data_IF_310274619661
#
_entry.id   IF_310274619661
#
_cell.length_a   1.000
_cell.length_b   1.000
_cell.length_c   1.000
_cell.angle_alpha   90.00
_cell.angle_beta   90.00
_cell.angle_gamma   90.00
#
_symmetry.space_group_name_H-M   'P 1'
#
loop_
_entity.id
_entity.type
_entity.pdbx_description
1 polymer ?
#
# COMPACT_ATOMS: atom_id res chain seq x y z
N UNK A 1 29.57 8.46 1.07
CA UNK A 1 28.94 6.65 1.05
C UNK A 1 28.02 6.13 1.62
N UNK A 2 27.18 5.79 1.27
CA UNK A 2 25.29 5.36 1.70
C UNK A 2 25.60 3.33 1.74
N UNK A 3 26.00 3.12 3.11
CA UNK A 3 25.73 2.06 3.79
C UNK A 3 24.62 1.43 3.53
N UNK A 4 24.27 0.18 2.41
CA UNK A 4 23.32 -0.33 2.35
C UNK A 4 22.94 -1.50 3.57
N UNK A 5 21.65 -1.51 4.20
CA UNK A 5 21.65 -1.56 5.37
C UNK A 5 20.68 -3.14 4.48
N UNK A 6 21.74 -3.96 5.61
CA UNK A 6 21.53 -5.51 5.42
C UNK A 6 19.93 -5.89 5.88
N UNK A 7 19.91 -7.10 5.40
CA UNK A 7 18.48 -8.00 5.42
C UNK A 7 17.80 -7.89 7.21
N UNK A 8 18.59 -8.07 7.57
CA UNK A 8 18.87 -8.41 9.20
C UNK A 8 18.54 -7.02 9.83
N UNK A 9 18.76 -5.48 9.32
CA UNK A 9 18.25 -4.34 9.46
C UNK A 9 17.28 -3.55 9.48
N UNK A 10 17.18 -4.78 8.39
CA UNK A 10 15.77 -4.24 7.88
C UNK A 10 14.32 -4.99 8.62
N UNK A 11 14.20 -5.81 8.63
CA UNK A 11 13.68 -7.45 9.81
C UNK A 11 13.20 -6.24 11.35
N UNK A 12 14.57 -5.76 12.08
CA UNK A 12 14.77 -5.33 12.79
C UNK A 12 13.64 -3.68 13.12
N UNK A 13 13.80 -3.11 11.86
CA UNK A 13 12.80 -1.81 12.05
C UNK A 13 11.62 -2.21 11.41
N UNK A 14 11.03 -2.75 11.05
CA UNK A 14 9.71 -2.82 10.21
C UNK A 14 8.84 -3.21 11.96
N UNK A 15 9.01 -4.02 13.13
CA UNK A 15 8.05 -4.10 14.09
C UNK A 15 8.15 -2.41 15.11
N UNK A 16 9.31 -1.32 14.60
CA UNK A 16 9.26 -0.38 14.71
C UNK A 16 8.91 0.74 14.05
N UNK A 17 8.26 0.57 12.70
CA UNK A 17 7.63 1.09 11.98
C UNK A 17 6.44 0.60 11.97
N UNK A 18 5.63 -0.59 12.40
CA UNK A 18 4.25 -1.02 12.58
C UNK A 18 4.17 -0.26 14.01
N UNK A 19 4.61 -0.48 15.21
CA UNK A 19 4.67 0.42 16.42
C UNK A 19 4.74 1.74 16.53
N UNK A 20 4.64 2.96 15.57
CA UNK A 20 4.54 3.93 15.49
C UNK A 20 3.49 4.54 16.48
N UNK A 21 3.83 5.66 17.33
CA UNK A 21 2.83 6.45 17.97
C UNK A 21 2.50 7.63 17.29
N UNK A 22 1.28 7.98 17.24
CA UNK A 22 0.50 9.24 17.37
C UNK A 22 0.13 10.10 18.46
N UNK A 23 0.44 11.51 18.16
CA UNK A 23 0.13 12.53 18.91
C UNK A 23 -1.46 12.98 18.52
N UNK A 24 -2.20 12.86 19.75
CA UNK A 24 -3.55 13.33 19.63
C UNK A 24 -3.83 14.35 20.82
N UNK A 25 -3.58 15.69 20.78
CA UNK A 25 -4.00 16.63 21.84
C UNK A 25 -3.51 16.56 22.81
N UNK A 26 -1.92 15.70 22.47
CA UNK A 26 -1.08 15.96 24.37
C UNK A 26 -1.26 14.23 24.68
N UNK A 27 -2.28 13.44 23.93
CA UNK A 27 -2.14 12.17 24.14
C UNK A 27 -1.32 11.10 23.63
N UNK A 28 -0.30 10.39 23.98
CA UNK A 28 0.10 9.38 22.83
C UNK A 28 -0.62 7.87 22.78
N UNK A 29 -0.61 7.50 21.66
CA UNK A 29 -1.24 6.19 21.53
C UNK A 29 -1.05 5.74 20.08
N UNK A 30 -0.74 4.27 20.19
CA UNK A 30 -0.33 3.39 19.14
C UNK A 30 -1.85 2.75 17.96
N UNK A 31 -1.78 2.77 17.53
CA UNK A 31 -3.11 3.18 16.58
C UNK A 31 -3.12 1.37 16.28
N UNK A 32 -4.02 0.48 16.30
CA UNK A 32 -4.59 -0.88 16.12
C UNK A 32 -4.32 -1.07 14.40
N UNK A 33 -5.18 -0.08 13.92
CA UNK A 33 -4.65 -0.21 12.18
C UNK A 33 -4.24 0.53 11.48
N UNK A 34 -3.60 0.59 10.25
CA UNK A 34 -3.17 1.60 8.94
C UNK A 34 -1.52 1.57 9.45
N UNK A 35 -1.43 2.58 8.39
CA UNK A 35 0.27 2.94 8.32
C UNK A 35 0.19 4.34 8.96
N UNK A 36 1.52 4.49 9.35
CA UNK A 36 2.16 6.23 10.25
C UNK A 36 1.85 7.19 8.45
N UNK A 37 1.14 8.23 8.64
CA UNK A 37 0.92 8.83 7.65
C UNK A 37 2.37 10.18 7.76
N UNK A 38 2.95 9.98 6.51
CA UNK A 38 4.42 10.90 6.01
C UNK A 38 5.57 10.18 6.45
N UNK A 39 5.68 8.86 6.84
CA UNK A 39 6.44 8.26 6.45
C UNK A 39 7.03 7.73 5.25
N UNK A 40 8.31 7.78 4.66
CA UNK A 40 8.42 7.71 3.34
C UNK A 40 8.71 6.25 3.04
N UNK A 41 8.54 4.89 4.21
CA UNK A 41 8.37 3.70 4.15
C UNK A 41 6.76 3.45 3.67
N UNK A 42 5.54 4.46 4.12
CA UNK A 42 4.64 3.98 4.22
C UNK A 42 3.84 3.71 2.65
N UNK A 43 3.99 4.67 1.43
CA UNK A 43 3.39 4.64 0.34
C UNK A 43 3.99 3.27 -0.56
N UNK A 44 5.18 2.62 -0.01
CA UNK A 44 5.49 1.08 -0.55
C UNK A 44 5.51 0.24 -0.01
N UNK A 45 4.18 0.52 1.41
CA UNK A 45 3.82 -0.43 2.04
C UNK A 45 2.65 -0.70 1.38
N UNK A 46 1.91 0.54 0.86
CA UNK A 46 0.36 0.67 0.19
C UNK A 46 0.48 -0.14 -0.97
N UNK A 47 1.84 0.24 -1.55
CA UNK A 47 1.99 -0.48 -3.06
C UNK A 47 2.04 -2.21 -3.04
N UNK A 48 2.96 -2.38 -1.86
CA UNK A 48 2.93 -4.10 -1.66
C UNK A 48 1.86 -4.54 -1.05
N UNK A 49 0.82 -4.03 -0.42
CA UNK A 49 -0.47 -4.03 0.35
C UNK A 49 -1.36 -4.52 -0.96
N UNK A 50 -1.49 -3.65 -1.91
CA UNK A 50 -2.04 -3.60 -2.97
C UNK A 50 -1.95 -4.02 -4.67
N UNK A 51 -0.82 -4.88 -4.40
CA UNK A 51 0.20 -5.99 -5.16
C UNK A 51 -0.57 -7.15 -6.01
N UNK A 52 -1.53 -7.82 -4.44
CA UNK A 52 -2.35 -9.03 -5.15
C UNK A 52 -3.40 -8.36 -6.05
N UNK A 53 -3.83 -7.42 -6.23
CA UNK A 53 -5.06 -6.99 -6.84
C UNK A 53 -4.25 -6.35 -8.41
N UNK A 54 -3.11 -5.26 -8.17
CA UNK A 54 -2.12 -4.95 -9.54
C UNK A 54 -2.27 -6.92 -9.93
N UNK A 55 -1.87 -7.77 -9.72
CA UNK A 55 -1.80 -8.74 -10.31
C UNK A 55 -3.12 -9.62 -10.55
N UNK A 56 -3.94 -9.61 -10.11
CA UNK A 56 -5.76 -9.70 -10.45
C UNK A 56 -5.80 -8.97 -11.94
N UNK A 57 -5.70 -8.10 -11.87
CA UNK A 57 -5.97 -6.98 -13.21
C UNK A 57 -5.05 -7.19 -14.02
N UNK A 58 -4.20 -7.26 -13.78
CA UNK A 58 -2.81 -7.26 -14.94
C UNK A 58 -3.19 -8.78 -16.30
N UNK A 59 -3.77 -9.80 -15.18
CA UNK A 59 -3.50 -11.15 -15.78
C UNK A 59 -5.01 -11.02 -16.75
N UNK A 60 -5.76 -9.92 -16.41
CA UNK A 60 -7.51 -10.08 -17.15
C UNK A 60 -7.01 -9.57 -18.52
N UNK A 61 -8.20 -10.30 -19.79
CA UNK A 61 -7.62 -10.16 -20.64
C UNK A 61 -8.99 -9.15 -20.84
N UNK A 62 -8.78 -7.82 -22.13
CA UNK A 62 -9.54 -6.79 -22.78
C UNK A 62 -10.02 -6.34 -21.43
N UNK A 63 -9.46 -5.51 -20.65
CA UNK A 63 -9.64 -4.57 -19.91
C UNK A 63 -8.30 -3.72 -19.74
N UNK A 64 -7.98 -2.63 -19.18
CA UNK A 64 -6.68 -1.48 -19.31
C UNK A 64 -7.15 -0.99 -17.84
N UNK A 65 -6.15 -1.21 -16.84
CA UNK A 65 -5.90 -1.09 -15.55
C UNK A 65 -4.98 -0.06 -15.30
N UNK A 66 -4.87 1.34 -14.56
CA UNK A 66 -4.16 2.14 -13.89
C UNK A 66 -4.44 2.28 -12.72
N UNK A 67 -3.34 2.21 -11.74
CA UNK A 67 -3.65 2.77 -10.06
C UNK A 67 -2.56 3.69 -10.21
N UNK A 68 -2.71 4.61 -8.86
CA UNK A 68 -1.78 5.92 -8.50
C UNK A 68 -2.11 6.03 -7.61
N UNK A 69 -1.66 5.47 -6.17
CA UNK A 69 -1.36 5.20 -4.81
C UNK A 69 -3.13 4.41 -4.90
N UNK A 70 -3.71 4.94 -3.78
CA UNK A 70 -5.16 4.34 -3.56
C UNK A 70 -6.15 4.61 -5.00
N UNK A 71 -6.25 5.67 -5.72
CA UNK A 71 -6.96 5.97 -6.66
C UNK A 71 -6.44 4.64 -7.90
N UNK A 72 -7.89 3.78 -8.49
CA UNK A 72 -7.74 3.15 -9.48
C UNK A 72 -8.51 3.29 -11.13
N UNK A 73 -8.42 3.03 -11.80
CA UNK A 73 -8.91 3.40 -13.10
C UNK A 73 -9.07 1.86 -13.78
N UNK A 74 -9.57 1.63 -14.10
CA UNK A 74 -10.30 0.70 -15.10
C UNK A 74 -11.16 1.07 -16.45
N UNK A 75 -10.17 0.33 -17.35
CA UNK A 75 -11.64 0.63 -18.72
C UNK A 75 -11.54 -0.62 -19.15
N UNK A 76 -13.08 -0.47 -19.65
CA UNK A 76 -13.48 -1.72 -20.41
C UNK A 76 -13.95 -1.52 -21.73
N UNK A 77 -14.37 -2.71 -22.22
CA UNK A 77 -14.80 -2.32 -24.25
C UNK A 77 -16.56 -1.88 -24.19
N UNK A 78 -16.84 -2.56 -22.93
CA UNK A 78 -18.74 -2.52 -22.84
C UNK A 78 -18.85 -2.36 -21.40
N UNK A 79 -20.03 -1.45 -21.34
CA UNK A 79 -20.52 -1.04 -20.18
C UNK A 79 -20.99 -2.03 -19.31
N UNK A 80 -21.26 -3.38 -19.64
CA UNK A 80 -22.22 -4.04 -18.81
C UNK A 80 -21.03 -5.46 -18.74
N UNK A 81 -19.79 -5.30 -18.54
CA UNK A 81 -18.48 -6.22 -18.46
C UNK A 81 -17.92 -6.28 -16.97
N UNK A 82 -18.19 -5.28 -16.26
CA UNK A 82 -17.89 -5.20 -14.98
C UNK A 82 -19.51 -5.12 -13.81
N UNK A 83 -20.19 -5.20 -14.47
CA UNK A 83 -21.75 -5.17 -13.63
C UNK A 83 -21.94 -6.60 -13.13
N UNK A 84 -21.94 -7.00 -11.84
CA UNK A 84 -22.14 -7.88 -11.23
C UNK A 84 -24.11 -8.23 -11.36
N UNK A 85 -24.00 -9.55 -11.63
CA UNK A 85 -25.28 -10.29 -11.75
C UNK A 85 -25.75 -10.51 -10.24
#
# INVERSE_FOLDING_TARGET
MTNMISYQGLVRTFPQYIHYSVEEGGEFYTPEKGIARGCALSPLMGALHLWAVDNYFAHQHKIYYGRYMDDFVILTYSRWQLRKR
#
